data_IF_171653511932
#
_entry.id   IF_171653511932
#
_cell.length_a   1.000
_cell.length_b   1.000
_cell.length_c   1.000
_cell.angle_alpha   90.00
_cell.angle_beta   90.00
_cell.angle_gamma   90.00
#
_symmetry.space_group_name_H-M   'P 1'
#
loop_
_entity.id
_entity.type
_entity.pdbx_description
1 polymer ?
#
# COMPACT_ATOMS: atom_id res chain seq x y z
N UNK A 1 -43.22 3.52 -53.23
CA UNK A 1 -43.49 3.93 -52.16
C UNK A 1 -43.23 2.66 -51.64
N UNK A 2 -41.86 2.33 -50.59
CA UNK A 2 -41.22 2.16 -49.95
C UNK A 2 -41.37 2.37 -48.43
N UNK A 3 -42.30 2.06 -47.52
CA UNK A 3 -42.44 2.52 -46.16
C UNK A 3 -40.64 2.21 -45.00
N UNK A 4 -40.09 3.34 -44.77
CA UNK A 4 -38.96 3.08 -43.93
C UNK A 4 -39.69 2.83 -42.45
N UNK A 5 -39.07 1.90 -41.89
CA UNK A 5 -39.42 1.96 -40.29
C UNK A 5 -38.18 2.99 -39.50
N UNK A 6 -39.41 4.12 -38.85
CA UNK A 6 -38.32 5.36 -38.04
C UNK A 6 -38.16 4.19 -36.52
N UNK A 7 -36.64 4.44 -36.57
CA UNK A 7 -36.48 4.09 -35.27
C UNK A 7 -36.89 5.25 -34.19
N UNK A 8 -37.02 4.33 -33.03
CA UNK A 8 -37.36 5.39 -31.34
C UNK A 8 -35.91 5.98 -31.03
N UNK A 9 -35.84 7.30 -30.78
CA UNK A 9 -34.11 7.95 -30.46
C UNK A 9 -34.16 7.02 -29.30
N UNK A 10 -32.71 6.84 -29.25
CA UNK A 10 -32.22 6.44 -28.01
C UNK A 10 -31.94 7.29 -26.66
N UNK A 11 -32.50 7.33 -25.57
CA UNK A 11 -32.52 8.20 -24.63
C UNK A 11 -31.02 8.31 -24.16
N UNK A 12 -30.49 9.60 -23.38
CA UNK A 12 -28.84 9.81 -23.00
C UNK A 12 -28.85 9.12 -21.72
N UNK A 13 -28.00 7.79 -21.94
CA UNK A 13 -27.54 6.86 -20.94
C UNK A 13 -26.79 7.74 -20.14
N UNK A 14 -27.17 7.48 -18.42
CA UNK A 14 -26.50 7.98 -17.45
C UNK A 14 -24.85 7.78 -17.54
N UNK A 15 -23.86 8.55 -18.02
CA UNK A 15 -22.44 8.00 -17.92
C UNK A 15 -22.21 7.74 -16.32
N UNK A 16 -21.68 6.42 -15.81
CA UNK A 16 -21.51 6.12 -14.85
C UNK A 16 -20.46 7.61 -14.62
N UNK A 17 -20.90 7.78 -13.52
CA UNK A 17 -19.48 9.24 -12.54
C UNK A 17 -18.43 8.31 -12.42
N UNK A 18 -17.00 8.78 -13.44
CA UNK A 18 -15.61 7.81 -12.78
C UNK A 18 -15.45 9.00 -11.48
N UNK A 19 -15.18 8.52 -10.29
CA UNK A 19 -14.71 8.64 -9.18
C UNK A 19 -13.30 9.67 -9.75
N UNK A 20 -13.35 10.55 -10.48
CA UNK A 20 -12.11 11.20 -11.03
C UNK A 20 -11.56 12.43 -9.77
N UNK A 21 -10.90 11.75 -8.68
CA UNK A 21 -9.85 12.86 -8.31
C UNK A 21 -9.51 12.00 -7.65
N UNK A 22 -8.08 12.64 -7.33
CA UNK A 22 -7.30 12.73 -5.89
C UNK A 22 -7.76 13.02 -4.34
N UNK A 23 -9.30 13.54 -4.55
CA UNK A 23 -9.45 13.62 -2.91
C UNK A 23 -10.61 12.52 -2.50
N UNK A 24 -10.79 11.39 -4.24
CA UNK A 24 -11.30 10.20 -3.33
C UNK A 24 -10.72 9.08 -2.95
N UNK A 25 -9.02 9.26 -3.41
CA UNK A 25 -8.29 8.31 -2.25
C UNK A 25 -8.38 9.04 -1.27
N UNK A 26 -7.67 10.34 -0.64
CA UNK A 26 -7.49 10.39 0.33
C UNK A 26 -8.60 10.31 1.78
N UNK A 27 -10.13 10.16 1.18
CA UNK A 27 -11.24 10.40 1.67
C UNK A 27 -11.43 8.47 1.63
N UNK A 28 -10.95 7.84 1.10
CA UNK A 28 -11.27 6.01 1.59
C UNK A 28 -10.26 5.68 2.11
N UNK A 29 -9.11 6.66 2.29
CA UNK A 29 -7.67 6.24 3.02
C UNK A 29 -7.90 6.52 4.85
N UNK A 30 -8.95 7.37 4.82
CA UNK A 30 -9.83 7.99 6.32
C UNK A 30 -10.94 7.30 5.95
N UNK A 31 -11.52 6.71 5.55
CA UNK A 31 -13.33 5.64 5.45
C UNK A 31 -13.00 4.75 6.63
N UNK A 32 -13.15 4.87 7.52
CA UNK A 32 -13.20 4.13 8.72
C UNK A 32 -14.19 3.03 9.10
N UNK A 33 -15.30 3.19 7.56
CA UNK A 33 -16.46 2.05 7.58
C UNK A 33 -16.51 1.03 6.60
N UNK A 34 -15.05 1.39 5.53
CA UNK A 34 -14.79 0.08 4.66
C UNK A 34 -15.82 0.25 3.46
N UNK A 35 -16.66 0.86 3.42
CA UNK A 35 -17.67 0.61 2.52
C UNK A 35 -17.63 0.88 1.00
N UNK A 36 -16.32 1.15 0.81
CA UNK A 36 -15.73 1.44 -0.81
C UNK A 36 -14.44 -0.09 -0.70
N UNK A 37 -14.53 -1.00 -1.91
CA UNK A 37 -13.65 -1.99 -1.94
C UNK A 37 -12.64 -1.97 -2.92
N UNK A 38 -11.74 -0.89 -2.40
CA UNK A 38 -10.61 -0.43 -2.66
C UNK A 38 -9.24 -0.94 -1.89
N UNK A 39 -9.48 -2.68 -2.14
CA UNK A 39 -8.45 -2.90 -1.52
C UNK A 39 -7.45 -3.48 -2.02
N UNK A 40 -7.27 -3.84 -3.16
CA UNK A 40 -5.81 -3.70 -4.13
C UNK A 40 -5.17 -2.75 -4.63
N UNK A 41 -6.39 -1.04 -4.51
CA UNK A 41 -5.20 -0.16 -4.22
C UNK A 41 -4.35 0.23 -3.40
N UNK A 42 -5.37 0.16 -2.29
CA UNK A 42 -4.54 0.39 -0.94
C UNK A 42 -2.97 -0.25 -0.55
N UNK A 43 -3.29 -1.71 -0.86
CA UNK A 43 -2.07 -2.22 -0.58
C UNK A 43 -0.57 -1.80 -1.09
N UNK A 44 -0.52 -0.72 -2.76
CA UNK A 44 0.55 -0.52 -3.18
C UNK A 44 0.89 0.70 -2.71
N UNK A 45 -0.37 1.32 -2.04
CA UNK A 45 0.73 3.05 -1.34
C UNK A 45 0.73 2.64 0.33
N UNK A 46 0.13 1.56 0.88
CA UNK A 46 0.91 1.21 2.18
C UNK A 46 2.11 0.38 2.08
N UNK A 47 2.72 -0.44 0.66
CA UNK A 47 4.13 -0.70 0.81
C UNK A 47 4.73 0.28 0.38
N UNK A 48 4.55 1.55 -0.61
CA UNK A 48 5.49 2.77 -0.84
C UNK A 48 5.41 3.47 0.31
N UNK A 49 4.26 3.66 1.58
CA UNK A 49 4.76 4.28 2.91
C UNK A 49 5.42 3.44 3.64
N UNK A 50 5.10 1.82 3.90
CA UNK A 50 5.73 0.87 4.69
C UNK A 50 7.61 0.87 4.34
N UNK A 51 7.53 0.87 3.05
CA UNK A 51 8.75 1.35 2.67
C UNK A 51 9.61 2.09 3.04
N UNK A 52 9.48 3.80 2.96
CA UNK A 52 9.80 4.30 3.15
C UNK A 52 9.82 4.64 4.60
N UNK A 53 8.92 4.47 5.17
CA UNK A 53 9.14 4.55 7.23
C UNK A 53 9.99 3.24 7.52
N UNK A 54 10.13 2.21 7.23
CA UNK A 54 11.32 1.56 7.63
C UNK A 54 12.80 2.12 7.25
N UNK A 55 12.84 2.18 5.63
CA UNK A 55 14.08 2.89 5.13
C UNK A 55 14.26 4.30 6.46
N UNK A 56 13.82 5.60 6.61
CA UNK A 56 13.68 6.44 7.61
C UNK A 56 14.19 6.03 9.09
N UNK A 57 13.41 4.88 9.81
CA UNK A 57 13.16 4.39 11.03
C UNK A 57 14.98 3.87 11.32
N UNK A 58 15.13 2.86 10.05
CA UNK A 58 16.80 2.08 10.21
C UNK A 58 17.77 3.39 9.56
N UNK A 59 17.61 4.47 9.15
CA UNK A 59 18.25 5.60 8.67
C UNK A 59 18.77 6.90 9.83
N UNK A 60 17.53 6.45 11.09
CA UNK A 60 17.29 7.51 11.87
C UNK A 60 18.25 6.80 12.96
N UNK A 61 17.94 5.53 13.09
CA UNK A 61 18.74 4.62 14.10
C UNK A 61 20.09 4.53 13.41
N UNK A 62 20.78 4.97 11.94
CA UNK A 62 21.83 4.51 11.98
C UNK A 62 22.90 5.64 12.39
N UNK A 63 21.97 6.99 12.01
CA UNK A 63 22.51 8.06 12.37
C UNK A 63 22.21 8.59 13.85
N UNK A 64 21.89 8.15 14.85
CA UNK A 64 21.98 8.07 15.99
C UNK A 64 22.81 7.29 16.72
N UNK A 65 23.29 6.26 16.19
CA UNK A 65 24.61 5.43 16.00
C UNK A 65 25.40 6.21 17.34
N UNK A 66 26.06 7.40 16.06
CA UNK A 66 27.42 8.11 16.19
C UNK A 66 26.97 8.74 17.47
N UNK A 67 26.17 9.14 18.13
CA UNK A 67 25.75 9.38 19.30
C UNK A 67 26.46 8.98 20.99
N UNK A 68 26.43 7.61 20.70
CA UNK A 68 26.81 6.68 21.59
C UNK A 68 28.82 6.43 21.75
N UNK A 69 29.80 6.95 21.01
CA UNK A 69 30.62 7.34 20.82
C UNK A 69 31.11 8.46 21.23
N UNK A 70 30.44 9.35 21.87
CA UNK A 70 30.45 10.67 22.70
C UNK A 70 30.74 10.45 24.05
N UNK A 71 31.59 11.60 25.03
CA UNK A 71 31.85 11.45 25.93
C UNK A 71 30.89 11.90 26.82
N UNK A 72 29.49 11.74 26.61
CA UNK A 72 28.30 11.91 27.71
C UNK A 72 28.11 10.76 28.47
N UNK A 73 26.88 11.15 29.27
CA UNK A 73 26.82 9.98 30.16
C UNK A 73 25.94 8.66 29.90
N UNK A 74 25.69 8.78 28.78
CA UNK A 74 24.83 7.40 27.64
C UNK A 74 26.42 7.10 26.70
N UNK A 75 27.24 7.60 27.17
CA UNK A 75 28.56 6.72 26.30
C UNK A 75 28.53 5.73 26.05
N UNK A 76 28.64 4.63 25.29
CA UNK A 76 29.03 3.11 25.45
C UNK A 76 29.34 3.16 23.63
N UNK A 77 30.35 2.83 23.50
CA UNK A 77 31.15 2.72 21.89
C UNK A 77 30.59 1.33 21.50
N UNK A 78 30.29 0.13 22.64
CA UNK A 78 29.86 -1.33 22.06
C UNK A 78 28.26 -1.43 21.49
N UNK A 79 27.72 -0.69 22.20
CA UNK A 79 26.37 -0.35 21.84
C UNK A 79 26.41 0.98 20.09
N UNK A 80 26.79 1.48 20.01
CA UNK A 80 27.55 2.34 19.23
C UNK A 80 27.23 1.55 17.56
N UNK A 81 28.82 0.78 17.71
CA UNK A 81 29.23 -0.61 16.90
C UNK A 81 27.79 -1.19 16.70
N UNK A 82 27.74 -1.45 17.61
CA UNK A 82 26.68 -3.10 16.98
C UNK A 82 25.24 -2.07 16.46
N UNK A 83 24.52 -0.97 17.00
CA UNK A 83 23.72 -0.06 16.01
C UNK A 83 23.88 0.43 14.60
N UNK A 84 25.42 0.55 14.76
CA UNK A 84 25.99 1.10 13.54
C UNK A 84 26.06 -0.30 11.97
N UNK A 85 26.03 -1.36 12.69
CA UNK A 85 26.16 -2.66 11.92
C UNK A 85 24.86 -2.79 11.89
N UNK A 86 23.47 -3.28 13.20
CA UNK A 86 22.86 -3.39 13.02
C UNK A 86 21.70 -2.58 12.49
N UNK A 87 21.99 -1.45 12.49
CA UNK A 87 20.98 -0.93 11.76
C UNK A 87 20.41 -0.77 10.52
N UNK A 88 21.23 -1.01 9.45
CA UNK A 88 21.38 -1.19 8.24
C UNK A 88 21.19 -3.20 7.91
N UNK A 89 21.65 -3.33 8.69
CA UNK A 89 20.88 -5.15 8.74
C UNK A 89 19.46 -5.27 9.05
N UNK A 90 19.04 -4.25 9.77
CA UNK A 90 17.96 -4.40 11.01
C UNK A 90 16.70 -3.90 9.58
N UNK A 91 17.01 -3.09 8.93
CA UNK A 91 16.11 -1.86 7.97
C UNK A 91 15.87 -3.22 6.73
N UNK A 92 17.08 -3.65 6.15
CA UNK A 92 17.37 -4.53 5.01
C UNK A 92 16.31 -5.89 5.22
N UNK A 93 16.14 -6.37 6.60
CA UNK A 93 15.55 -7.73 7.13
C UNK A 93 13.85 -7.51 7.05
N UNK A 94 14.09 -5.85 7.83
CA UNK A 94 12.48 -5.49 7.81
C UNK A 94 12.05 -5.46 6.14
N UNK A 95 12.72 -4.63 5.42
CA UNK A 95 12.04 -4.23 3.92
C UNK A 95 11.41 -5.87 4.12
N UNK A 96 12.58 -6.19 3.73
CA UNK A 96 12.60 -8.21 3.33
C UNK A 96 11.24 -8.33 3.55
N UNK A 97 10.67 -8.85 5.17
CA UNK A 97 9.77 -9.44 5.66
C UNK A 97 8.62 -8.48 5.45
N UNK A 98 8.72 -7.12 5.23
CA UNK A 98 7.50 -6.45 4.44
C UNK A 98 7.07 -6.91 3.46
N UNK A 99 7.89 -7.02 2.14
CA UNK A 99 7.65 -7.69 0.97
C UNK A 99 6.97 -8.81 0.82
N UNK A 100 7.79 -9.89 1.63
CA UNK A 100 7.01 -11.04 1.46
C UNK A 100 5.41 -10.93 2.34
N UNK A 101 5.56 -10.26 3.15
CA UNK A 101 3.94 -10.28 4.29
C UNK A 101 2.95 -9.46 3.18
N UNK A 102 3.34 -8.39 2.49
CA UNK A 102 2.62 -8.19 1.45
C UNK A 102 2.21 -8.75 0.03
N UNK A 103 3.28 -9.49 -0.19
CA UNK A 103 2.95 -10.40 -1.03
C UNK A 103 1.60 -11.13 -1.05
N UNK A 104 2.24 -11.75 0.29
CA UNK A 104 1.21 -12.87 0.71
C UNK A 104 -0.29 -11.93 0.68
N UNK A 105 -0.23 -10.96 1.67
CA UNK A 105 -1.61 -9.98 1.30
C UNK A 105 -2.31 -9.67 0.24
N UNK A 106 -1.75 -9.47 -1.11
CA UNK A 106 -1.80 -9.34 -2.22
C UNK A 106 -2.69 -10.55 -2.56
N UNK A 107 -1.74 -11.56 -2.61
CA UNK A 107 -2.19 -12.86 -2.92
C UNK A 107 -3.50 -13.58 -2.56
N UNK A 108 -3.73 -13.48 -1.43
CA UNK A 108 -5.04 -13.66 -0.90
C UNK A 108 -6.19 -12.85 -1.22
N UNK A 109 -5.98 -11.66 -1.31
CA UNK A 109 -7.00 -10.83 -1.84
C UNK A 109 -7.00 -11.53 -3.29
N UNK A 110 -6.57 -11.42 -4.40
CA UNK A 110 -6.70 -11.48 -5.62
C UNK A 110 -7.29 -13.29 -5.73
N UNK A 111 -6.95 -14.01 -4.69
CA UNK A 111 -7.52 -15.20 -4.80
C UNK A 111 -9.13 -15.20 -4.38
N UNK A 112 -9.40 -14.36 -3.67
CA UNK A 112 -10.62 -14.03 -3.58
C UNK A 112 -11.71 -13.51 -4.58
N UNK A 113 -11.21 -12.39 -5.31
CA UNK A 113 -11.35 -12.39 -6.66
C UNK A 113 -11.93 -13.41 -7.68
N UNK A 114 -10.69 -14.61 -7.41
CA UNK A 114 -10.76 -15.35 -8.41
C UNK A 114 -12.07 -16.55 -8.30
N UNK A 115 -11.90 -16.80 -6.67
CA UNK A 115 -13.06 -17.10 -6.37
C UNK A 115 -14.44 -17.16 -6.83
N UNK A 116 -14.89 -15.91 -7.13
CA UNK A 116 -16.64 -15.22 -7.42
C UNK A 116 -16.70 -15.04 -8.72
N UNK A 117 -15.79 -15.89 -9.69
CA UNK A 117 -15.78 -15.65 -11.30
C UNK A 117 -15.97 -17.38 -11.45
N UNK A 118 -15.64 -18.38 -10.71
CA UNK A 118 -15.65 -19.66 -11.20
C UNK A 118 -17.09 -20.23 -10.97
N UNK A 119 -18.21 -19.60 -9.87
CA UNK A 119 -19.41 -20.03 -10.37
C UNK A 119 -20.33 -19.81 -10.87
N UNK A 120 -20.47 -19.89 -12.18
CA UNK A 120 -21.21 -19.16 -12.65
C UNK A 120 -21.41 -20.50 -14.47
N UNK A 121 -20.65 -21.29 -14.61
CA UNK A 121 -20.52 -22.29 -15.11
C UNK A 121 -21.22 -23.60 -15.22
N UNK A 122 -21.83 -23.73 -13.92
CA UNK A 122 -22.79 -24.92 -13.67
C UNK A 122 -23.98 -24.48 -13.25
#
# INVERSE_FOLDING_TARGET
MTDQPHQPGTAPEPRPSSPSGVGGFFKALFDLDFDTFVTPVIVKIVYLVGMVLIGLVSLFLFLTSFRHFGGGLFANPLLGIVQLVGAPLLGIFYLAFFRMSLELYYAVIRLSEDVHHGRGRL
#
